data_IF_117924505710
#
_entry.id   IF_117924505710
#
_cell.length_a   1.000
_cell.length_b   1.000
_cell.length_c   1.000
_cell.angle_alpha   90.00
_cell.angle_beta   90.00
_cell.angle_gamma   90.00
#
_symmetry.space_group_name_H-M   'P 1'
#
loop_
_entity.id
_entity.type
_entity.pdbx_description
1 polymer ?
#
# COMPACT_ATOMS: atom_id res chain seq x y z
N UNK A 1 -5.34 -21.72 -33.91
CA UNK A 1 -6.41 -21.75 -33.07
C UNK A 1 -7.13 -20.80 -33.36
N UNK A 2 -8.09 -21.03 -33.03
CA UNK A 2 -9.74 -19.97 -32.93
C UNK A 2 -9.55 -19.78 -31.74
N UNK A 3 -9.11 -18.53 -30.99
CA UNK A 3 -9.59 -18.00 -29.91
C UNK A 3 -11.42 -17.38 -30.06
N UNK A 4 -11.94 -18.44 -28.84
CA UNK A 4 -13.44 -17.56 -28.71
C UNK A 4 -13.53 -16.99 -27.99
N UNK A 5 -14.17 -15.71 -27.38
CA UNK A 5 -14.42 -15.45 -25.97
C UNK A 5 -15.49 -16.51 -25.67
N UNK A 6 -15.97 -16.70 -24.13
CA UNK A 6 -16.87 -17.53 -23.76
C UNK A 6 -18.41 -16.65 -22.95
N UNK A 7 -18.26 -15.65 -23.46
CA UNK A 7 -19.36 -14.32 -22.84
C UNK A 7 -19.54 -13.83 -24.52
N UNK A 8 -20.45 -12.64 -24.29
CA UNK A 8 -21.37 -11.83 -25.20
C UNK A 8 -19.72 -10.60 -25.42
N UNK A 9 -18.79 -10.28 -25.91
CA UNK A 9 -17.82 -9.65 -26.17
C UNK A 9 -19.46 -8.08 -26.78
N UNK A 10 -19.37 -6.87 -26.09
CA UNK A 10 -20.37 -5.37 -26.78
C UNK A 10 -19.42 -4.55 -26.68
N UNK A 11 -19.81 -3.72 -27.99
CA UNK A 11 -19.17 -2.10 -27.97
C UNK A 11 -19.69 -1.51 -26.19
N UNK A 12 -20.62 -1.97 -25.81
CA UNK A 12 -20.95 -1.26 -24.11
C UNK A 12 -20.57 -1.68 -23.48
N UNK A 13 -19.97 -3.14 -23.49
CA UNK A 13 -18.91 -3.83 -22.00
C UNK A 13 -17.20 -3.51 -22.24
N UNK A 14 -16.81 -3.26 -23.74
CA UNK A 14 -15.71 -3.08 -23.86
C UNK A 14 -16.08 -1.31 -24.08
N UNK A 15 -16.84 -0.27 -24.18
CA UNK A 15 -16.70 1.40 -23.29
C UNK A 15 -16.55 1.53 -21.43
N UNK A 16 -16.61 0.06 -20.69
CA UNK A 16 -16.77 0.26 -19.43
C UNK A 16 -14.96 0.26 -18.74
N UNK A 17 -14.28 -0.29 -19.78
CA UNK A 17 -12.96 -0.57 -19.63
C UNK A 17 -12.38 0.75 -19.35
N UNK A 18 -11.63 0.69 -17.91
CA UNK A 18 -10.41 2.05 -17.43
C UNK A 18 -10.02 3.05 -18.61
N UNK A 19 -9.18 1.71 -19.41
CA UNK A 19 -8.45 2.15 -20.57
C UNK A 19 -9.52 2.44 -21.26
N UNK A 20 -10.44 2.13 -21.91
CA UNK A 20 -11.38 3.01 -22.86
C UNK A 20 -12.06 4.09 -22.29
N UNK A 21 -12.26 4.20 -20.96
CA UNK A 21 -12.94 5.59 -20.92
C UNK A 21 -11.84 6.76 -20.37
N UNK A 22 -10.21 6.47 -21.41
CA UNK A 22 -9.60 7.12 -20.90
C UNK A 22 -8.53 7.81 -19.57
N UNK A 23 -9.24 6.64 -18.60
CA UNK A 23 -8.77 7.59 -17.26
C UNK A 23 -7.24 7.07 -16.71
N UNK A 24 -6.34 6.68 -18.29
CA UNK A 24 -4.74 6.81 -18.12
C UNK A 24 -3.86 8.26 -18.15
N UNK A 25 -5.02 9.22 -18.23
CA UNK A 25 -4.59 10.16 -19.14
C UNK A 25 -3.28 11.02 -18.10
N UNK A 26 -2.34 10.77 -18.21
CA UNK A 26 -1.27 11.62 -17.44
C UNK A 26 -1.49 13.02 -17.28
N UNK A 27 -2.47 13.48 -17.64
CA UNK A 27 -2.79 14.94 -17.35
C UNK A 27 -4.11 15.22 -16.46
N UNK A 28 -4.48 14.37 -16.15
CA UNK A 28 -5.59 14.09 -15.37
C UNK A 28 -4.97 13.77 -14.22
N UNK A 29 -4.06 12.55 -13.86
CA UNK A 29 -3.08 12.21 -12.86
C UNK A 29 -2.36 13.44 -12.57
N UNK A 30 -2.01 14.03 -13.11
CA UNK A 30 -1.26 15.13 -12.32
C UNK A 30 -2.26 16.41 -11.99
N UNK A 31 -3.50 16.31 -12.34
CA UNK A 31 -4.01 17.78 -11.78
C UNK A 31 -4.67 17.28 -10.46
N UNK A 32 -5.23 15.64 -10.61
CA UNK A 32 -5.84 15.05 -9.07
C UNK A 32 -4.42 15.07 -7.87
N UNK A 33 -3.13 15.08 -8.46
CA UNK A 33 -2.19 14.71 -8.15
C UNK A 33 -2.26 16.41 -6.92
N UNK A 34 -2.40 17.23 -7.72
CA UNK A 34 -2.59 18.72 -7.26
C UNK A 34 -3.57 19.38 -6.26
N UNK A 35 -4.03 18.48 -6.61
CA UNK A 35 -5.51 18.39 -5.59
C UNK A 35 -5.38 17.70 -4.02
N UNK A 36 -5.22 16.60 -4.37
CA UNK A 36 -4.54 15.62 -3.15
C UNK A 36 -3.05 16.38 -2.64
N UNK A 37 -2.03 17.10 -2.65
CA UNK A 37 -1.21 17.51 -2.48
C UNK A 37 -2.15 18.97 -1.34
N UNK A 38 -2.96 19.17 -1.78
CA UNK A 38 -3.89 20.64 -0.96
C UNK A 38 -4.83 19.81 0.06
N UNK A 39 -4.82 18.62 0.21
CA UNK A 39 -6.27 17.91 0.61
C UNK A 39 -7.35 17.69 0.59
N UNK A 40 -7.75 17.97 -1.07
CA UNK A 40 -9.14 17.69 -1.17
C UNK A 40 -9.34 16.65 -1.46
N UNK A 41 -11.01 16.53 -0.80
CA UNK A 41 -11.91 15.43 -0.45
C UNK A 41 -12.14 14.38 -1.71
N UNK A 42 -11.76 13.63 -1.51
CA UNK A 42 -12.59 12.61 -2.87
C UNK A 42 -13.40 12.68 -3.81
N UNK A 43 -14.83 13.00 -2.74
CA UNK A 43 -15.76 13.86 -3.69
C UNK A 43 -15.61 15.08 -4.51
N UNK A 44 -15.31 16.13 -4.08
CA UNK A 44 -14.37 16.93 -4.59
C UNK A 44 -13.35 17.14 -5.99
N UNK A 45 -12.60 15.85 -5.78
CA UNK A 45 -11.96 15.10 -7.13
C UNK A 45 -12.24 14.83 -8.24
N UNK A 46 -13.91 13.67 -7.53
CA UNK A 46 -14.63 13.30 -8.45
C UNK A 46 -15.70 14.22 -8.97
N UNK A 47 -15.93 15.46 -8.39
CA UNK A 47 -17.02 16.39 -8.76
C UNK A 47 -16.22 16.58 -10.53
N UNK A 48 -15.24 17.30 -9.80
CA UNK A 48 -14.23 18.44 -10.64
C UNK A 48 -14.22 17.46 -12.04
N UNK A 49 -13.64 15.94 -12.17
CA UNK A 49 -13.36 15.53 -13.10
C UNK A 49 -14.54 14.82 -14.03
N UNK A 50 -15.91 14.97 -13.36
CA UNK A 50 -17.10 15.36 -14.42
C UNK A 50 -17.40 16.17 -15.03
N UNK A 51 -17.02 17.79 -13.96
CA UNK A 51 -16.64 19.09 -14.73
C UNK A 51 -16.32 19.50 -15.46
N UNK A 52 -15.19 18.61 -15.51
CA UNK A 52 -14.21 18.24 -16.77
C UNK A 52 -14.23 17.34 -18.15
N UNK A 53 -15.42 16.84 -18.44
CA UNK A 53 -15.75 15.91 -19.58
C UNK A 53 -14.94 14.84 -19.05
N UNK A 54 -14.37 14.46 -17.65
CA UNK A 54 -13.75 13.01 -17.50
C UNK A 54 -14.95 11.86 -17.69
N UNK A 55 -14.45 11.50 -18.51
CA UNK A 55 -15.31 9.77 -17.95
C UNK A 55 -15.18 8.74 -16.86
N UNK A 56 -15.09 9.26 -15.77
CA UNK A 56 -14.09 8.73 -14.69
C UNK A 56 -15.78 7.70 -13.53
N UNK A 57 -15.48 6.74 -13.00
CA UNK A 57 -16.40 6.72 -11.68
C UNK A 57 -15.53 6.32 -10.68
N UNK A 58 -16.33 6.53 -9.70
CA UNK A 58 -15.77 6.68 -7.83
C UNK A 58 -14.48 5.74 -7.89
N UNK A 59 -14.64 4.64 -8.66
CA UNK A 59 -14.43 3.56 -8.16
C UNK A 59 -12.51 4.28 -8.82
N UNK A 60 -12.50 4.88 -9.91
CA UNK A 60 -10.95 5.43 -10.19
C UNK A 60 -10.28 5.99 -9.72
N UNK A 61 -11.53 7.09 -9.05
CA UNK A 61 -10.40 8.14 -8.00
C UNK A 61 -10.46 7.70 -6.61
N UNK A 62 -10.97 6.46 -5.97
CA UNK A 62 -10.43 5.52 -5.34
C UNK A 62 -9.04 5.39 -5.13
N UNK A 63 -8.68 4.87 -6.86
CA UNK A 63 -7.62 4.02 -6.94
C UNK A 63 -6.43 5.18 -7.49
N UNK A 64 -6.49 5.73 -7.59
CA UNK A 64 -5.77 7.57 -7.96
C UNK A 64 -5.46 7.85 -6.53
N UNK A 65 -6.64 7.98 -5.37
CA UNK A 65 -6.13 8.09 -4.15
C UNK A 65 -5.20 7.10 -3.30
N UNK A 66 -5.56 6.03 -3.49
CA UNK A 66 -4.62 4.96 -2.70
C UNK A 66 -2.98 5.12 -3.44
N UNK A 67 -2.94 5.50 -4.49
CA UNK A 67 -1.79 5.49 -5.44
C UNK A 67 -0.95 6.08 -4.98
N UNK A 68 -1.30 7.47 -4.98
CA UNK A 68 -0.96 9.20 -4.14
C UNK A 68 -0.57 8.62 -2.71
N UNK A 69 -1.77 7.94 -1.97
CA UNK A 69 -1.21 7.26 -0.54
C UNK A 69 -0.26 6.26 -0.46
N UNK A 70 0.22 5.17 -1.30
CA UNK A 70 0.96 4.50 -1.60
C UNK A 70 2.38 4.95 -2.10
N UNK A 71 2.22 6.02 -2.86
CA UNK A 71 3.79 6.97 -3.31
C UNK A 71 4.29 7.86 -2.02
N UNK A 72 3.28 8.46 -1.50
CA UNK A 72 3.77 9.67 -0.60
C UNK A 72 4.22 8.77 1.10
N UNK A 73 3.68 7.61 0.88
CA UNK A 73 4.09 6.15 1.71
C UNK A 73 5.56 5.75 1.56
N UNK A 74 5.97 6.12 0.33
CA UNK A 74 7.70 6.08 0.23
C UNK A 74 8.46 6.87 0.83
N UNK A 75 7.73 7.76 1.41
CA UNK A 75 8.25 8.62 2.80
C UNK A 75 8.71 8.03 3.15
N UNK A 76 10.22 7.41 3.55
CA UNK A 76 10.83 6.18 4.47
C UNK A 76 10.66 6.45 5.84
N UNK A 77 9.66 5.78 6.58
CA UNK A 77 9.88 5.80 7.58
C UNK A 77 10.78 5.62 8.04
N UNK A 78 11.95 4.81 8.26
CA UNK A 78 12.46 3.89 8.98
C UNK A 78 13.07 4.95 9.99
N UNK A 79 13.61 6.03 9.64
CA UNK A 79 14.11 7.05 10.59
C UNK A 79 13.12 6.94 12.11
N UNK A 80 11.52 6.88 11.29
CA UNK A 80 10.93 6.53 12.66
C UNK A 80 11.51 5.77 13.53
N UNK A 81 11.12 3.92 12.82
CA UNK A 81 10.96 3.37 13.12
C UNK A 81 12.01 2.97 14.05
N UNK A 82 13.02 3.05 13.55
CA UNK A 82 14.66 3.05 13.95
C UNK A 82 14.73 3.83 15.45
N UNK A 83 13.84 5.23 15.80
CA UNK A 83 14.39 5.66 16.98
C UNK A 83 13.25 4.98 17.77
N UNK A 84 11.96 4.23 17.53
CA UNK A 84 11.02 3.82 18.31
C UNK A 84 11.42 2.49 19.09
N UNK A 85 12.43 1.57 17.88
CA UNK A 85 13.07 0.46 18.41
C UNK A 85 14.05 0.86 19.21
N UNK A 86 15.05 1.75 18.94
CA UNK A 86 15.92 2.34 20.09
C UNK A 86 15.54 2.85 21.57
N UNK A 87 14.16 3.35 21.24
CA UNK A 87 13.20 3.76 22.42
C UNK A 87 13.19 2.19 23.13
N UNK A 88 12.55 1.20 22.53
CA UNK A 88 12.45 -0.01 22.94
C UNK A 88 12.93 -0.76 23.68
N UNK A 89 14.01 -0.69 23.05
CA UNK A 89 15.77 -1.23 23.71
C UNK A 89 16.26 -0.68 24.83
N UNK A 90 16.11 0.85 24.72
CA UNK A 90 16.73 1.33 25.95
C UNK A 90 15.36 1.58 26.64
N UNK A 91 13.89 1.03 27.13
CA UNK A 91 13.12 0.91 28.15
C UNK A 91 13.50 0.12 28.81
N UNK A 92 14.12 -1.21 29.00
CA UNK A 92 14.24 -2.00 29.49
C UNK A 92 15.76 -2.74 29.23
N UNK A 93 16.61 -2.84 29.97
CA UNK A 93 17.70 -3.55 29.76
C UNK A 93 17.37 -4.76 29.16
N UNK A 94 16.35 -5.85 29.68
CA UNK A 94 16.08 -7.04 29.60
C UNK A 94 15.21 -6.97 27.77
N UNK A 95 14.77 -6.23 27.45
CA UNK A 95 14.34 -5.63 26.31
C UNK A 95 15.87 -6.43 24.53
N UNK A 96 15.12 -6.89 23.88
CA UNK A 96 15.96 -7.44 22.57
C UNK A 96 14.90 -6.63 21.35
N UNK A 97 15.93 -6.18 20.51
CA UNK A 97 15.14 -6.08 18.77
C UNK A 97 16.40 -5.78 18.21
N UNK A 98 15.99 -6.69 16.39
CA UNK A 98 17.34 -6.72 15.92
C UNK A 98 16.11 -6.03 14.47
N UNK A 99 17.36 -5.25 13.86
CA UNK A 99 17.21 -4.84 12.73
C UNK A 99 17.68 -5.77 10.94
N UNK A 100 17.03 -5.86 10.27
CA UNK A 100 17.85 -6.70 9.41
C UNK A 100 17.21 -6.08 8.20
N UNK A 101 18.25 -5.39 7.09
CA UNK A 101 18.08 -4.82 5.85
C UNK A 101 17.85 -6.27 4.63
N UNK A 102 17.12 -6.24 3.73
CA UNK A 102 17.09 -6.74 2.61
C UNK A 102 18.07 -5.92 1.31
N UNK A 103 18.52 -6.95 0.43
CA UNK A 103 19.05 -6.23 -1.13
C UNK A 103 18.23 -5.20 -1.31
N UNK A 104 17.09 -5.49 -1.41
CA UNK A 104 16.11 -4.46 -1.86
C UNK A 104 15.64 -3.37 -1.12
N UNK A 105 16.60 -3.27 -0.40
CA UNK A 105 16.16 -1.40 0.60
C UNK A 105 15.26 -2.05 1.53
N UNK A 106 14.18 -3.04 1.73
CA UNK A 106 13.61 -2.93 2.70
C UNK A 106 14.39 -3.29 4.01
N UNK A 107 13.99 -2.44 5.20
CA UNK A 107 14.41 -2.30 6.68
C UNK A 107 12.91 -3.12 7.07
N UNK A 108 13.76 -4.50 7.94
CA UNK A 108 12.29 -5.71 8.76
C UNK A 108 13.15 -5.08 9.88
N UNK A 109 12.17 -5.24 11.35
CA UNK A 109 11.95 -4.95 12.33
C UNK A 109 11.53 -6.20 13.55
N UNK A 110 12.12 -6.79 14.33
CA UNK A 110 11.34 -8.10 15.50
C UNK A 110 11.84 -7.35 16.79
N UNK A 111 11.12 -7.15 17.93
CA UNK A 111 11.26 -6.98 18.50
C UNK A 111 10.45 -8.24 19.41
N UNK A 112 11.28 -8.31 21.51
CA UNK A 112 11.16 -9.18 21.75
C UNK A 112 10.84 -8.50 23.29
N UNK A 113 9.56 -8.40 23.89
CA UNK A 113 9.08 -7.56 24.96
C UNK A 113 9.03 -8.32 25.89
N UNK A 114 8.61 -9.36 26.35
CA UNK A 114 8.54 -10.24 27.30
C UNK A 114 9.49 -10.90 28.08
N UNK A 115 9.78 -11.03 29.21
CA UNK A 115 10.87 -12.28 29.44
C UNK A 115 10.65 -13.73 28.87
N UNK A 116 9.33 -13.70 28.82
CA UNK A 116 8.90 -15.20 28.21
C UNK A 116 9.49 -15.56 26.75
N UNK A 117 8.82 -14.29 25.74
CA UNK A 117 10.09 -14.72 24.45
C UNK A 117 10.79 -14.26 24.68
N UNK A 118 11.55 -13.69 24.90
CA UNK A 118 13.55 -13.73 24.95
C UNK A 118 14.01 -14.96 26.04
N UNK A 119 13.55 -15.77 26.64
CA UNK A 119 13.35 -17.51 26.91
C UNK A 119 13.16 -18.06 25.50
N UNK A 120 11.74 -17.98 25.18
CA UNK A 120 12.12 -19.21 23.28
C UNK A 120 12.65 -18.71 23.03
N UNK A 121 13.26 -17.16 22.59
CA UNK A 121 13.72 -17.23 21.54
C UNK A 121 15.43 -17.60 21.94
N UNK A 122 15.76 -17.75 23.64
CA UNK A 122 16.78 -17.84 23.44
C UNK A 122 17.37 -19.79 23.82
N UNK A 123 16.26 -20.16 23.58
CA UNK A 123 16.02 -22.05 23.42
C UNK A 123 15.83 -22.14 22.38
N UNK A 124 15.43 -21.83 21.12
CA UNK A 124 15.09 -21.78 20.10
C UNK A 124 15.14 -21.13 18.78
N UNK A 125 16.56 -20.49 18.50
CA UNK A 125 16.94 -19.12 18.37
C UNK A 125 16.62 -20.05 16.32
N UNK A 126 16.46 -21.68 16.33
CA UNK A 126 16.25 -21.73 14.85
C UNK A 126 14.81 -21.61 14.81
N UNK A 127 14.12 -21.40 15.50
CA UNK A 127 12.42 -21.72 15.28
C UNK A 127 11.97 -20.26 15.48
N UNK A 128 11.82 -19.36 14.95
CA UNK A 128 10.92 -18.24 14.89
C UNK A 128 9.99 -17.94 13.80
N UNK A 129 9.13 -18.26 13.75
CA UNK A 129 7.88 -18.04 13.19
C UNK A 129 7.37 -16.93 13.09
N UNK A 130 7.49 -15.73 12.42
CA UNK A 130 7.02 -14.84 12.53
C UNK A 130 6.25 -14.99 11.46
N UNK A 131 4.81 -14.94 11.58
CA UNK A 131 3.43 -14.70 10.97
C UNK A 131 3.03 -13.33 10.71
N UNK A 132 4.28 -12.72 9.23
CA UNK A 132 3.59 -11.22 8.75
C UNK A 132 2.52 -11.93 7.57
N UNK A 133 1.30 -11.92 8.00
CA UNK A 133 -0.12 -12.51 7.45
C UNK A 133 -0.66 -10.93 6.78
N UNK A 134 0.23 -9.99 6.19
CA UNK A 134 -0.28 -8.79 5.39
C UNK A 134 -0.53 -9.17 4.02
N UNK A 135 -1.81 -9.10 4.23
CA UNK A 135 -2.79 -9.66 2.93
C UNK A 135 -2.88 -11.08 2.23
N UNK A 136 -3.09 -11.76 3.17
CA UNK A 136 -3.18 -13.46 2.12
C UNK A 136 -4.61 -13.27 2.46
N UNK A 137 -5.50 -12.77 2.64
CA UNK A 137 -7.04 -12.92 2.94
C UNK A 137 -7.58 -11.83 1.96
N UNK A 138 -7.33 -12.01 0.66
CA UNK A 138 -7.59 -10.89 -0.33
C UNK A 138 -7.84 -11.65 -1.53
N UNK A 139 -8.37 -12.71 -1.97
CA UNK A 139 -8.99 -13.66 -3.07
C UNK A 139 -10.02 -14.64 -2.60
N UNK A 140 -11.18 -14.23 -2.15
CA UNK A 140 -12.33 -15.35 -2.26
C UNK A 140 -13.32 -14.32 -3.02
#
# INVERSE_FOLDING_TARGET
GCFNHNHPVSAAAYATYPTSRGVDNPLVEARVEGMLAVGAKRARIYDYLLEHDQNVIQVDVDNMVREHKSSVSRVDDNEATAREVATFAAADPENVASIADTDAGETGVISLASAHMRRVYGRFSEVLLVDCSHKTNRYV
#
